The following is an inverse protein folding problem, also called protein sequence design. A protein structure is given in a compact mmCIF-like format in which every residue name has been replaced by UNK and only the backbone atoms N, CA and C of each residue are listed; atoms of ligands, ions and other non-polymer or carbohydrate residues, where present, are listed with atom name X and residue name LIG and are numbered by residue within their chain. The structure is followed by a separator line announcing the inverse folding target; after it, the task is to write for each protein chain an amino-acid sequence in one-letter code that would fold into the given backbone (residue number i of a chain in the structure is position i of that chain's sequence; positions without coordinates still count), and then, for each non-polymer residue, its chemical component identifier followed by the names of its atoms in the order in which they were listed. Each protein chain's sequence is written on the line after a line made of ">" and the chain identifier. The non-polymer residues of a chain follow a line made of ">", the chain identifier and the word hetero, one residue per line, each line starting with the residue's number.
data_IF_096107249293
#
_entry.id   IF_096107249293
#
_cell.length_a   1.000
_cell.length_b   1.000
_cell.length_c   1.000
_cell.angle_alpha   90.00
_cell.angle_beta   90.00
_cell.angle_gamma   90.00
#
_symmetry.space_group_name_H-M   'P 1'
#
loop_
_entity.id
_entity.type
_entity.pdbx_description
1 polymer ?
#
# COMPACT_ATOMS: atom_id res chain seq x y z
N UNK A 1 3.47 24.47 -28.67
CA UNK A 1 2.95 25.03 -27.51
C UNK A 1 3.70 23.98 -26.81
N UNK A 2 3.39 23.96 -25.23
CA UNK A 2 3.78 22.90 -23.90
C UNK A 2 2.83 22.50 -23.72
N UNK A 3 2.52 21.00 -23.23
CA UNK A 3 1.14 20.56 -23.01
C UNK A 3 0.76 20.94 -21.47
N UNK A 4 -0.46 21.70 -20.89
CA UNK A 4 -0.32 21.46 -19.63
C UNK A 4 -1.21 20.63 -19.33
N UNK A 5 -1.76 20.41 -17.80
CA UNK A 5 -2.17 19.05 -17.21
C UNK A 5 -3.46 19.42 -16.85
N UNK A 6 -4.31 18.28 -17.19
CA UNK A 6 -5.95 18.58 -16.35
C UNK A 6 -6.06 19.57 -15.22
N UNK A 7 -5.05 19.20 -14.18
CA UNK A 7 -5.21 19.41 -12.79
C UNK A 7 -5.07 20.87 -12.94
N UNK A 8 -3.70 21.31 -13.00
CA UNK A 8 -2.98 22.36 -13.34
C UNK A 8 -3.99 23.42 -13.89
N UNK A 9 -4.70 22.95 -15.57
CA UNK A 9 -5.89 24.10 -15.68
C UNK A 9 -7.01 23.83 -15.17
N UNK A 10 -7.08 23.24 -14.02
CA UNK A 10 -8.39 23.12 -13.43
C UNK A 10 -8.38 24.05 -12.21
N UNK A 11 -6.99 24.39 -11.70
CA UNK A 11 -6.36 25.59 -10.65
C UNK A 11 -6.04 26.30 -11.35
N UNK A 12 -6.41 27.04 -12.50
CA UNK A 12 -6.45 28.07 -12.90
C UNK A 12 -7.40 29.14 -12.23
N UNK A 13 -6.08 30.44 -11.83
CA UNK A 13 -7.62 31.53 -11.01
C UNK A 13 -8.16 32.89 -11.80
N UNK A 14 -7.78 32.32 -12.92
CA UNK A 14 -8.04 33.52 -14.27
C UNK A 14 -8.16 32.68 -15.62
N UNK A 15 -8.91 33.04 -16.29
CA UNK A 15 -9.21 32.99 -17.88
C UNK A 15 -7.69 32.66 -18.42
N UNK A 16 -7.38 31.54 -19.55
CA UNK A 16 -6.57 31.32 -20.39
C UNK A 16 -6.71 31.39 -21.90
N UNK A 17 -6.34 32.50 -22.48
CA UNK A 17 -6.26 32.97 -24.35
C UNK A 17 -5.80 31.50 -24.94
N UNK A 18 -5.15 30.82 -24.69
CA UNK A 18 -4.21 29.44 -25.51
C UNK A 18 -3.73 28.83 -24.47
N UNK A 19 -4.57 27.28 -24.12
CA UNK A 19 -3.94 26.15 -23.82
C UNK A 19 -4.07 24.90 -24.55
N UNK A 20 -3.28 24.44 -24.21
CA UNK A 20 -2.57 22.96 -25.14
C UNK A 20 -2.82 22.26 -23.96
N UNK A 21 -4.21 21.14 -23.70
CA UNK A 21 -4.13 19.83 -23.03
C UNK A 21 -4.36 18.86 -23.75
N UNK A 22 -3.86 17.83 -23.10
CA UNK A 22 -3.93 16.25 -24.07
C UNK A 22 -4.64 15.36 -23.06
N UNK A 23 -5.57 13.87 -22.96
CA UNK A 23 -5.70 13.08 -22.64
C UNK A 23 -6.67 11.99 -23.31
N UNK A 24 -7.22 11.47 -22.85
CA UNK A 24 -8.36 10.31 -22.88
C UNK A 24 -9.48 10.51 -22.71
N UNK A 25 -10.41 10.38 -23.56
CA UNK A 25 -12.02 10.95 -23.97
C UNK A 25 -12.72 9.93 -23.06
N UNK A 26 -13.16 10.74 -21.95
CA UNK A 26 -13.70 9.63 -21.13
C UNK A 26 -15.39 9.91 -21.49
N UNK A 27 -15.86 10.34 -22.31
CA UNK A 27 -17.24 10.34 -22.80
C UNK A 27 -17.62 11.35 -23.84
N UNK A 28 -18.50 11.78 -24.89
CA UNK A 28 -18.74 12.36 -26.10
C UNK A 28 -20.12 12.41 -26.10
N UNK A 29 -20.58 13.82 -26.27
CA UNK A 29 -21.67 13.88 -26.12
C UNK A 29 -22.23 14.89 -27.26
N UNK A 30 -22.97 14.42 -28.54
CA UNK A 30 -23.44 15.36 -29.65
C UNK A 30 -24.61 16.22 -29.61
N UNK A 31 -24.23 17.61 -29.94
CA UNK A 31 -25.79 18.36 -30.07
C UNK A 31 -25.78 19.05 -31.14
N UNK A 32 -26.44 19.47 -32.00
CA UNK A 32 -26.41 20.20 -33.43
C UNK A 32 -25.72 20.83 -34.05
N UNK A 33 -24.95 21.99 -33.06
CA UNK A 33 -24.13 23.33 -33.06
C UNK A 33 -22.46 22.45 -32.57
N UNK A 34 -22.47 22.06 -31.57
CA UNK A 34 -21.21 21.70 -30.82
C UNK A 34 -21.18 19.75 -30.14
N UNK A 35 -20.02 19.89 -30.10
CA UNK A 35 -19.92 18.43 -29.42
C UNK A 35 -19.08 18.68 -28.07
N UNK A 36 -19.65 18.12 -27.04
CA UNK A 36 -18.98 18.04 -25.57
C UNK A 36 -18.26 16.85 -25.43
N UNK A 37 -17.02 16.81 -24.82
CA UNK A 37 -15.97 16.17 -25.07
C UNK A 37 -15.66 16.07 -23.22
N UNK A 38 -15.79 14.86 -22.39
CA UNK A 38 -15.24 15.29 -21.26
C UNK A 38 -13.55 14.88 -21.47
N UNK A 39 -12.64 15.52 -21.30
CA UNK A 39 -11.16 15.02 -21.36
C UNK A 39 -10.71 14.27 -20.02
N UNK A 40 -9.74 13.35 -19.65
CA UNK A 40 -9.42 13.02 -18.54
C UNK A 40 -7.30 13.05 -19.05
N UNK A 41 -6.45 13.19 -18.36
CA UNK A 41 -5.31 12.87 -18.29
C UNK A 41 -4.72 11.88 -17.49
N UNK A 42 -5.59 11.63 -16.36
CA UNK A 42 -5.06 11.33 -15.35
C UNK A 42 -4.25 12.17 -14.22
N UNK A 43 -3.91 13.03 -14.48
CA UNK A 43 -3.57 13.50 -13.67
C UNK A 43 -4.34 14.58 -12.13
N UNK A 44 -5.68 14.01 -11.84
CA UNK A 44 -6.46 14.05 -11.45
C UNK A 44 -7.32 13.37 -11.31
N UNK A 45 -8.74 13.61 -10.78
CA UNK A 45 -9.83 12.95 -10.85
C UNK A 45 -11.07 13.95 -12.09
N UNK A 46 -11.10 14.78 -11.50
CA UNK A 46 -11.78 15.59 -12.58
C UNK A 46 -11.84 15.71 -14.05
N UNK A 47 -12.47 15.60 -14.72
CA UNK A 47 -12.12 15.98 -16.15
C UNK A 47 -12.41 17.55 -16.57
N UNK A 48 -11.39 17.32 -17.50
CA UNK A 48 -12.13 19.12 -18.38
C UNK A 48 -12.97 19.06 -19.25
N UNK A 49 -14.03 19.75 -19.15
CA UNK A 49 -15.04 19.84 -20.22
C UNK A 49 -14.69 20.34 -21.57
N UNK A 50 -14.55 20.17 -22.76
CA UNK A 50 -14.00 20.61 -24.15
C UNK A 50 -15.42 20.55 -24.94
N UNK A 51 -15.05 22.31 -25.54
CA UNK A 51 -16.86 22.14 -26.21
C UNK A 51 -16.03 22.33 -27.98
N UNK A 52 -16.80 21.52 -28.80
CA UNK A 52 -16.13 21.52 -30.29
C UNK A 52 -16.79 22.21 -30.94
N UNK A 53 -16.83 23.54 -31.48
CA UNK A 53 -17.75 24.29 -32.28
C UNK A 53 -17.94 23.17 -33.89
N UNK A 54 -19.13 23.36 -34.39
CA UNK A 54 -19.35 22.38 -35.40
C UNK A 54 -19.50 23.43 -36.98
N UNK A 55 -18.74 24.72 -36.25
CA UNK A 55 -17.75 25.79 -37.84
C UNK A 55 -16.28 25.20 -37.51
N UNK A 56 -15.79 24.55 -36.79
CA UNK A 56 -14.15 24.15 -36.72
C UNK A 56 -13.97 23.41 -37.53
N UNK A 57 -12.91 23.60 -38.42
CA UNK A 57 -12.07 22.31 -39.65
C UNK A 57 -12.04 21.19 -39.21
N UNK A 58 -11.82 21.06 -38.31
CA UNK A 58 -11.49 19.69 -37.13
C UNK A 58 -12.56 19.23 -36.74
N UNK A 59 -13.88 19.88 -36.83
CA UNK A 59 -15.36 19.06 -35.75
C UNK A 59 -15.33 17.22 -36.23
N UNK A 60 -14.74 17.25 -37.22
CA UNK A 60 -15.48 15.29 -38.19
C UNK A 60 -14.24 14.81 -37.03
N UNK A 61 -13.25 15.46 -36.78
CA UNK A 61 -11.88 14.47 -35.65
C UNK A 61 -12.47 14.83 -34.25
N UNK A 62 -13.48 14.96 -33.69
CA UNK A 62 -13.86 15.32 -32.28
C UNK A 62 -15.20 14.20 -32.81
N UNK A 63 -15.84 14.50 -33.70
CA UNK A 63 -16.88 13.12 -33.73
C UNK A 63 -16.70 11.59 -34.07
N UNK A 64 -15.04 11.50 -34.51
CA UNK A 64 -14.63 10.15 -34.13
C UNK A 64 -13.72 10.08 -33.03
N UNK A 65 -13.32 11.04 -32.33
CA UNK A 65 -12.62 10.40 -31.06
C UNK A 65 -13.76 9.70 -29.91
N UNK A 66 -13.75 8.70 -29.75
CA UNK A 66 -15.07 7.35 -29.01
C UNK A 66 -14.21 7.94 -27.65
N UNK A 67 -15.09 6.49 -26.81
CA UNK A 67 -14.44 7.04 -25.64
C UNK A 67 -13.20 5.95 -25.40
N UNK A 68 -12.41 6.17 -24.87
CA UNK A 68 -10.89 5.97 -24.92
C UNK A 68 -9.87 6.13 -26.13
N UNK A 69 -10.36 6.70 -26.70
CA UNK A 69 -9.70 7.53 -27.57
C UNK A 69 -8.43 8.45 -27.21
N UNK A 70 -7.52 9.00 -27.43
CA UNK A 70 -6.60 9.89 -27.38
C UNK A 70 -6.34 11.01 -28.24
N UNK A 71 -6.49 12.71 -27.60
CA UNK A 71 -7.00 13.39 -28.09
C UNK A 71 -5.80 14.51 -27.67
N UNK A 72 -5.87 15.88 -28.83
CA UNK A 72 -5.01 17.11 -28.51
C UNK A 72 -5.95 17.65 -28.81
N UNK A 73 -6.12 18.96 -27.56
CA UNK A 73 -6.77 20.03 -27.82
C UNK A 73 -6.26 21.44 -27.98
N UNK A 74 -6.14 22.58 -28.28
CA UNK A 74 -5.62 23.80 -27.87
C UNK A 74 -7.04 24.40 -28.04
N UNK A 75 -7.02 25.33 -27.28
CA UNK A 75 -7.96 26.07 -26.54
C UNK A 75 -8.12 27.28 -25.99
N UNK A 76 -9.42 27.96 -25.79
CA UNK A 76 -9.31 29.06 -24.78
C UNK A 76 -9.90 28.51 -23.29
N UNK A 77 -9.30 28.48 -22.20
CA UNK A 77 -9.93 28.16 -21.32
C UNK A 77 -10.94 29.47 -20.07
N UNK A 78 -12.17 29.20 -20.33
CA UNK A 78 -13.20 30.25 -20.00
C UNK A 78 -13.98 29.36 -18.77
N UNK A 79 -14.59 30.33 -18.01
CA UNK A 79 -15.43 30.18 -16.90
C UNK A 79 -16.70 29.61 -17.77
N UNK A 80 -16.84 28.78 -17.57
CA UNK A 80 -18.24 27.80 -17.62
C UNK A 80 -19.55 28.27 -17.24
N UNK A 81 -20.35 28.53 -18.34
CA UNK A 81 -21.89 28.48 -17.85
C UNK A 81 -22.64 27.71 -17.35
N UNK A 82 -22.39 26.37 -17.38
CA UNK A 82 -22.57 25.30 -16.62
C UNK A 82 -22.58 25.09 -15.19
N UNK A 83 -23.09 24.67 -14.41
CA UNK A 83 -23.64 23.65 -12.73
C UNK A 83 -22.49 22.46 -12.68
N UNK A 84 -21.33 23.02 -11.68
CA UNK A 84 -20.49 21.83 -11.58
C UNK A 84 -19.39 22.07 -11.84
N UNK A 85 -18.82 23.01 -12.70
CA UNK A 85 -17.82 22.95 -13.25
C UNK A 85 -17.32 24.34 -13.17
N UNK A 86 -16.43 25.07 -12.80
CA UNK A 86 -15.77 26.12 -12.82
C UNK A 86 -14.76 26.77 -14.17
N UNK A 87 -14.44 26.22 -14.94
CA UNK A 87 -13.42 25.92 -16.39
C UNK A 87 -14.19 24.50 -17.41
N UNK A 88 -14.11 25.50 -18.56
CA UNK A 88 -14.38 24.54 -19.87
C UNK A 88 -13.34 24.94 -20.96
N UNK A 89 -13.16 24.50 -21.78
CA UNK A 89 -11.83 24.77 -22.57
C UNK A 89 -12.73 24.94 -24.25
N UNK A 90 -13.11 26.08 -24.44
CA UNK A 90 -13.33 26.13 -25.77
C UNK A 90 -12.10 25.92 -27.04
N UNK A 91 -12.45 24.56 -27.85
CA UNK A 91 -11.65 23.97 -28.84
C UNK A 91 -11.01 25.45 -30.20
N UNK A 92 -10.15 25.66 -30.38
CA UNK A 92 -9.73 26.20 -31.61
C UNK A 92 -8.87 25.08 -32.23
N UNK A 93 -8.18 24.11 -32.14
CA UNK A 93 -8.11 22.50 -32.70
C UNK A 93 -8.13 21.95 -32.26
N UNK A 94 -8.16 20.76 -32.79
CA UNK A 94 -8.40 19.17 -32.59
C UNK A 94 -7.82 18.14 -32.85
N UNK A 95 -6.90 17.50 -32.40
CA UNK A 95 -6.29 16.46 -33.75
C UNK A 95 -6.24 15.06 -32.40
N UNK A 96 -6.45 13.67 -33.60
CA UNK A 96 -6.69 12.87 -32.73
C UNK A 96 -5.17 12.18 -32.76
N UNK A 97 -4.70 11.58 -31.52
CA UNK A 97 -3.58 11.42 -31.46
C UNK A 97 -3.84 9.47 -31.69
N UNK A 98 -4.83 9.09 -31.18
CA UNK A 98 -4.83 7.81 -31.13
C UNK A 98 -6.33 7.36 -31.24
N UNK A 99 -7.08 6.47 -31.86
CA UNK A 99 -8.17 5.68 -31.60
C UNK A 99 -8.60 4.67 -30.45
N UNK A 100 -9.90 4.63 -30.31
CA UNK A 100 -10.14 3.65 -29.95
C UNK A 100 -10.99 2.52 -30.78
N UNK A 101 -10.62 1.24 -30.22
CA UNK A 101 -11.82 0.33 -31.14
C UNK A 101 -13.11 0.15 -30.61
N UNK A 102 -13.71 -0.22 -31.11
CA UNK A 102 -15.62 -0.38 -30.39
C UNK A 102 -15.55 -0.79 -29.58
N UNK A 103 -14.83 -2.17 -29.34
CA UNK A 103 -14.99 -2.73 -28.09
C UNK A 103 -14.76 -2.77 -27.00
N UNK A 104 -14.02 -1.28 -26.61
CA UNK A 104 -13.04 -0.95 -25.65
C UNK A 104 -13.83 -1.02 -24.34
N UNK A 105 -13.02 -1.96 -23.16
CA UNK A 105 -13.90 -2.67 -22.69
C UNK A 105 -14.11 -1.41 -21.26
N UNK A 106 -13.28 -0.64 -21.52
CA UNK A 106 -14.22 0.51 -20.20
C UNK A 106 -15.10 1.57 -20.50
N UNK A 107 -16.33 0.91 -21.41
CA UNK A 107 -17.21 1.56 -21.31
C UNK A 107 -17.92 2.17 -20.15
N UNK A 108 -18.42 3.65 -20.63
CA UNK A 108 -19.36 3.98 -19.43
C UNK A 108 -20.25 3.52 -19.21
N UNK A 109 -20.28 2.10 -17.87
CA UNK A 109 -21.08 1.07 -17.45
C UNK A 109 -20.04 1.05 -15.97
N UNK A 110 -20.78 1.12 -15.21
CA UNK A 110 -20.27 0.15 -13.68
C UNK A 110 -19.62 -1.23 -14.37
N UNK A 111 -18.37 -1.26 -13.73
CA UNK A 111 -17.56 -2.25 -13.87
C UNK A 111 -17.47 -3.21 -12.36
N UNK A 112 -17.29 -5.02 -12.02
CA UNK A 112 -16.86 -5.40 -10.89
C UNK A 112 -15.80 -4.80 -10.61
N UNK A 113 -15.00 -5.44 -9.65
CA UNK A 113 -13.43 -5.42 -9.83
C UNK A 113 -13.05 -6.69 -9.90
N UNK A 114 -13.66 -7.44 -9.93
CA UNK A 114 -13.15 -9.06 -11.05
C UNK A 114 -13.15 -8.64 -12.28
N UNK A 115 -13.66 -8.08 -12.89
CA UNK A 115 -13.45 -7.64 -14.60
C UNK A 115 -12.82 -6.89 -14.30
N UNK A 116 -12.50 -5.96 -13.60
CA UNK A 116 -11.22 -4.72 -13.78
C UNK A 116 -10.25 -5.37 -13.22
N UNK A 117 -9.91 -6.81 -12.98
CA UNK A 117 -8.64 -7.66 -12.02
C UNK A 117 -8.24 -8.16 -13.55
N UNK A 118 -8.82 -8.82 -14.51
CA UNK A 118 -8.69 -9.43 -15.70
C UNK A 118 -7.92 -8.39 -16.95
N UNK A 119 -8.57 -6.97 -16.61
CA UNK A 119 -7.78 -5.92 -17.36
C UNK A 119 -7.24 -5.13 -16.73
N UNK A 120 -5.81 -5.65 -15.65
CA UNK A 120 -5.48 -5.20 -14.84
C UNK A 120 -4.30 -3.52 -15.47
N UNK A 121 -3.85 -3.44 -17.03
CA UNK A 121 -3.16 -3.15 -17.57
C UNK A 121 -4.13 -1.33 -18.14
N UNK A 122 -5.27 -1.88 -17.94
CA UNK A 122 -6.45 -0.53 -18.69
C UNK A 122 -7.18 -0.25 -17.29
N UNK A 123 -7.42 -0.86 -16.02
CA UNK A 123 -8.07 -0.21 -15.07
C UNK A 123 -7.63 1.05 -14.37
N UNK A 124 -6.43 1.11 -14.61
CA UNK A 124 -5.93 2.55 -14.08
C UNK A 124 -6.59 4.02 -14.57
N UNK A 125 -7.10 3.61 -15.62
CA UNK A 125 -7.89 4.57 -16.68
C UNK A 125 -9.22 4.86 -15.85
N UNK A 126 -10.08 3.81 -14.78
CA UNK A 126 -11.16 4.14 -14.19
C UNK A 126 -10.76 5.06 -13.25
N UNK A 127 -11.91 5.54 -12.66
CA UNK A 127 -11.88 6.82 -11.46
C UNK A 127 -11.37 6.10 -10.38
N UNK A 128 -11.84 5.25 -9.91
CA UNK A 128 -11.71 4.12 -8.73
C UNK A 128 -10.04 4.26 -8.39
N UNK A 129 -9.42 3.33 -9.45
CA UNK A 129 -8.00 2.80 -9.98
C UNK A 129 -7.15 4.00 -10.19
N UNK A 130 -7.63 4.85 -10.45
CA UNK A 130 -6.42 6.78 -11.04
C UNK A 130 -6.36 7.00 -9.29
N UNK A 131 -8.00 6.68 -8.69
CA UNK A 131 -7.55 7.50 -7.31
C UNK A 131 -6.74 6.93 -6.54
N UNK A 132 -6.96 5.07 -6.12
CA UNK A 132 -5.95 4.49 -5.69
C UNK A 132 -4.91 4.97 -5.64
N UNK A 133 -4.05 4.61 -6.83
CA UNK A 133 -2.77 5.14 -7.64
C UNK A 133 -1.94 6.09 -7.26
N UNK A 134 -3.11 7.54 -7.03
CA UNK A 134 -2.38 8.41 -6.97
C UNK A 134 -2.39 8.59 -4.89
N UNK A 135 -3.21 8.27 -4.12
CA UNK A 135 -3.04 7.92 -3.13
C UNK A 135 -2.14 7.12 -2.84
N UNK A 136 -1.44 5.99 -3.38
CA UNK A 136 -0.06 5.26 -3.06
C UNK A 136 0.77 6.05 -3.41
N UNK A 137 0.89 6.32 -4.70
CA UNK A 137 1.92 7.57 -4.68
C UNK A 137 2.21 8.78 -4.02
N UNK A 138 1.17 9.52 -3.77
CA UNK A 138 1.43 9.81 -2.39
C UNK A 138 2.02 9.68 -1.33
N UNK A 139 1.16 8.35 -0.83
CA UNK A 139 1.53 8.04 0.83
C UNK A 139 3.09 7.60 0.97
N UNK A 140 3.28 6.97 -0.42
CA UNK A 140 4.93 6.46 -0.72
C UNK A 140 5.83 7.30 -0.89
N UNK A 141 5.93 8.60 -1.05
CA UNK A 141 6.49 9.65 -1.00
C UNK A 141 6.15 10.57 0.17
N UNK A 142 5.59 10.59 1.00
CA UNK A 142 5.36 10.73 2.31
C UNK A 142 5.46 9.93 3.36
N UNK A 143 5.51 8.76 3.31
CA UNK A 143 6.99 7.53 4.24
C UNK A 143 8.35 8.29 3.57
N UNK A 144 8.89 8.41 2.78
CA UNK A 144 10.13 8.97 2.39
C UNK A 144 10.45 10.39 3.13
N UNK A 145 9.51 11.10 2.80
CA UNK A 145 9.65 12.50 3.61
C UNK A 145 9.63 12.36 5.21
N UNK A 146 8.92 11.39 5.80
CA UNK A 146 8.96 11.25 7.46
C UNK A 146 9.96 10.56 8.14
N UNK A 147 10.39 9.95 7.03
CA UNK A 147 11.79 8.76 7.57
C UNK A 147 12.83 9.89 7.51
N UNK A 148 12.59 11.30 6.00
CA UNK A 148 14.31 11.61 5.99
C UNK A 148 14.14 13.04 6.60
N UNK A 149 12.91 13.63 7.41
CA UNK A 149 12.70 14.26 8.53
C UNK A 149 13.34 14.09 10.13
N UNK A 150 13.40 12.68 9.79
CA UNK A 150 14.18 11.77 11.27
C UNK A 150 15.18 12.10 10.96
N UNK A 151 15.81 12.11 9.86
CA UNK A 151 17.39 11.77 9.43
C UNK A 151 17.64 10.32 9.75
N UNK A 152 16.69 9.27 9.36
CA UNK A 152 16.74 8.04 8.61
C UNK A 152 17.51 8.29 7.38
N UNK A 153 18.23 7.13 7.08
CA UNK A 153 18.73 6.11 6.40
C UNK A 153 17.88 5.63 5.30
N UNK A 154 17.70 5.63 3.68
CA UNK A 154 16.72 5.24 2.93
C UNK A 154 18.28 4.16 2.52
N UNK A 155 17.77 2.93 2.44
CA UNK A 155 18.51 1.70 2.54
C UNK A 155 17.77 0.77 1.06
N UNK A 156 18.45 0.10 0.63
CA UNK A 156 18.48 -0.75 -0.48
C UNK A 156 18.72 -2.56 -0.05
N UNK A 157 17.75 -3.15 0.60
CA UNK A 157 17.95 -4.63 1.12
C UNK A 157 18.35 -5.46 0.26
N UNK A 158 19.14 -6.55 -0.01
CA UNK A 158 19.03 -7.77 -1.09
C UNK A 158 17.71 -8.31 -1.34
N UNK A 159 17.39 -8.33 -2.97
CA UNK A 159 16.05 -9.27 -2.81
C UNK A 159 16.25 -10.46 -2.87
N UNK A 160 17.35 -10.66 -3.91
CA UNK A 160 17.46 -12.30 -3.72
C UNK A 160 18.58 -12.82 -2.24
N UNK A 161 18.23 -13.96 -1.82
CA UNK A 161 18.73 -14.14 0.11
C UNK A 161 19.17 -15.51 -0.03
N UNK A 162 20.15 -15.80 0.67
CA UNK A 162 19.80 -17.27 1.32
C UNK A 162 19.97 -18.11 2.52
N UNK A 163 18.80 -16.36 2.71
CA UNK A 163 18.65 -16.33 4.77
C UNK A 163 17.13 -16.39 4.53
N UNK A 164 16.29 -17.47 5.16
CA UNK A 164 14.86 -17.34 5.93
C UNK A 164 14.66 -16.35 6.86
N UNK A 165 14.25 -14.95 6.72
CA UNK A 165 14.64 -14.14 8.05
C UNK A 165 12.87 -14.51 9.02
N UNK A 166 11.62 -14.80 8.65
CA UNK A 166 10.82 -15.01 9.45
C UNK A 166 10.73 -16.66 10.08
N UNK A 167 11.75 -17.54 9.19
CA UNK A 167 11.92 -18.64 9.73
C UNK A 167 11.08 -19.93 9.42
N UNK A 168 9.67 -19.43 8.70
CA UNK A 168 8.57 -19.80 8.21
C UNK A 168 8.59 -21.33 7.25
N UNK A 169 9.58 -21.31 6.47
CA UNK A 169 10.40 -22.14 5.79
C UNK A 169 9.32 -21.68 3.83
N UNK A 170 8.48 -20.88 4.29
CA UNK A 170 7.77 -20.73 2.92
C UNK A 170 8.33 -19.50 1.81
N UNK A 171 9.56 -19.88 1.20
CA UNK A 171 10.03 -18.90 0.32
C UNK A 171 9.76 -19.31 -1.60
N UNK A 172 9.72 -17.95 -2.01
CA UNK A 172 10.02 -18.67 -3.85
C UNK A 172 11.25 -18.67 -3.92
N UNK A 173 11.66 -20.15 -4.12
CA UNK A 173 13.22 -20.54 -5.00
C UNK A 173 13.58 -19.44 -6.12
N UNK A 174 14.85 -18.82 -6.52
CA UNK A 174 15.65 -18.41 -7.12
C UNK A 174 16.65 -18.92 -7.81
N UNK A 175 16.74 -19.69 -9.27
CA UNK A 175 17.51 -20.98 -9.55
C UNK A 175 17.78 -20.72 -11.30
N UNK A 176 19.14 -20.86 -11.31
CA UNK A 176 19.36 -20.93 -13.07
C UNK A 176 19.36 -21.75 -13.89
N UNK A 177 19.16 -23.61 -13.01
CA UNK A 177 19.34 -24.60 -13.32
C UNK A 177 17.74 -24.78 -14.38
N UNK A 178 18.13 -25.62 -14.76
CA UNK A 178 17.57 -26.68 -16.15
C UNK A 178 16.68 -27.09 -15.54
N UNK A 179 15.24 -26.85 -14.88
CA UNK A 179 13.97 -27.99 -14.42
C UNK A 179 14.55 -29.38 -14.77
N UNK A 180 15.00 -29.81 -16.20
CA UNK A 180 14.60 -30.66 -16.80
C UNK A 180 15.52 -31.38 -16.47
N UNK A 181 16.40 -30.92 -15.91
CA UNK A 181 18.44 -31.66 -16.18
C UNK A 181 19.04 -30.80 -15.07
N UNK A 182 17.88 -30.57 -13.34
CA UNK A 182 18.83 -30.44 -12.47
C UNK A 182 19.79 -31.23 -12.17
N UNK A 183 21.32 -31.05 -11.91
CA UNK A 183 22.31 -31.65 -11.60
C UNK A 183 21.96 -32.33 -9.95
N UNK A 184 22.62 -33.12 -9.84
CA UNK A 184 22.56 -34.10 -8.47
C UNK A 184 23.67 -34.44 -7.61
N UNK A 185 23.42 -34.19 -6.52
CA UNK A 185 24.55 -34.76 -5.87
C UNK A 185 23.74 -35.13 -4.57
N UNK A 186 23.80 -36.69 -4.10
CA UNK A 186 23.59 -37.27 -2.82
C UNK A 186 21.79 -37.56 -3.28
N UNK A 187 21.20 -37.79 -4.38
CA UNK A 187 19.77 -37.96 -4.55
C UNK A 187 19.31 -36.42 -4.01
N UNK A 188 19.69 -35.27 -3.95
CA UNK A 188 19.00 -33.82 -3.66
C UNK A 188 19.88 -33.07 -5.00
N UNK A 189 19.13 -32.30 -5.85
CA UNK A 189 19.90 -30.78 -5.97
C UNK A 189 21.21 -30.30 -6.15
N UNK A 190 22.12 -29.87 -6.60
CA UNK A 190 23.32 -29.75 -6.06
C UNK A 190 23.50 -28.30 -6.49
N UNK A 191 23.12 -28.36 -5.78
CA UNK A 191 22.58 -26.47 -5.67
C UNK A 191 24.40 -25.56 -5.48
N UNK A 192 25.68 -26.67 -5.46
CA UNK A 192 26.93 -25.73 -5.68
C UNK A 192 27.41 -25.80 -6.93
N UNK A 193 26.26 -26.44 -8.14
CA UNK A 193 26.37 -25.48 -9.47
C UNK A 193 24.80 -24.62 -9.77
N UNK A 194 24.23 -24.25 -8.96
CA UNK A 194 23.68 -22.99 -9.31
C UNK A 194 24.33 -21.75 -9.28
N UNK A 195 23.66 -20.89 -9.54
CA UNK A 195 24.25 -19.47 -9.79
C UNK A 195 25.01 -19.02 -8.65
N UNK A 196 24.79 -19.14 -7.82
CA UNK A 196 25.15 -18.73 -6.68
C UNK A 196 25.83 -20.01 -6.21
N UNK A 197 26.42 -20.76 -6.16
CA UNK A 197 26.63 -21.02 -5.05
C UNK A 197 26.32 -22.82 -4.23
N UNK A 198 25.27 -21.57 -3.91
CA UNK A 198 24.17 -22.35 -2.49
C UNK A 198 23.00 -22.03 -3.43
N UNK A 199 21.45 -22.80 -2.48
CA UNK A 199 20.40 -22.10 -2.31
C UNK A 199 20.23 -20.47 -2.35
N UNK A 200 19.40 -19.96 -2.85
CA UNK A 200 18.54 -19.01 -3.07
C UNK A 200 17.24 -18.86 -3.34
N UNK A 201 16.77 -17.66 -2.81
CA UNK A 201 15.22 -17.42 -2.70
C UNK A 201 15.04 -15.78 -2.51
N UNK A 202 13.58 -15.62 -3.13
CA UNK A 202 13.56 -14.77 -3.03
C UNK A 202 12.50 -13.77 -1.38
N UNK A 203 13.32 -12.69 -1.19
CA UNK A 203 13.04 -12.74 0.64
C UNK A 203 11.75 -12.36 1.21
N UNK A 204 11.12 -12.87 2.21
CA UNK A 204 10.40 -12.25 3.02
C UNK A 204 10.60 -10.98 3.77
N UNK A 205 11.90 -10.53 4.13
CA UNK A 205 11.94 -9.53 4.63
C UNK A 205 13.10 -8.86 4.68
N UNK A 206 13.29 -7.78 4.94
CA UNK A 206 14.61 -6.66 4.60
C UNK A 206 15.49 -6.56 5.84
N UNK A 207 14.85 -7.09 7.04
CA UNK A 207 15.18 -6.61 8.35
C UNK A 207 16.62 -7.26 8.93
N UNK A 208 16.47 -8.38 8.73
CA UNK A 208 18.17 -8.57 9.33
C UNK A 208 19.26 -7.76 8.61
N UNK A 209 18.86 -7.49 7.24
CA UNK A 209 20.04 -6.93 6.63
C UNK A 209 20.24 -5.49 7.66
N UNK A 210 18.83 -4.85 7.57
CA UNK A 210 18.66 -3.34 7.92
C UNK A 210 19.28 -3.52 9.51
N UNK A 211 19.16 -4.21 10.22
CA UNK A 211 19.80 -4.50 11.74
C UNK A 211 21.77 -4.45 11.44
N UNK A 212 21.90 -5.06 10.62
CA UNK A 212 23.37 -4.48 10.21
C UNK A 212 24.12 -3.02 9.67
N UNK A 213 22.92 -2.59 9.37
CA UNK A 213 23.08 -1.33 8.91
C UNK A 213 22.99 -0.31 9.92
N UNK A 214 22.13 -0.36 10.87
CA UNK A 214 21.84 0.43 11.73
C UNK A 214 22.35 0.37 13.22
N UNK A 215 23.55 -0.64 12.93
CA UNK A 215 24.54 -0.36 13.93
C UNK A 215 25.76 0.28 13.23
N UNK A 216 25.90 0.81 12.27
CA UNK A 216 27.02 1.67 11.28
C UNK A 216 26.03 3.29 10.92
N UNK A 217 25.09 3.14 11.27
CA UNK A 217 24.39 4.78 10.16
C UNK A 217 23.13 5.08 11.59
N UNK A 218 22.60 3.98 12.26
CA UNK A 218 21.90 4.94 13.37
C UNK A 218 20.45 4.13 13.45
N UNK A 219 20.29 5.37 12.22
CA UNK A 219 18.48 4.67 12.09
C UNK A 219 18.48 4.56 10.51
N UNK A 220 17.77 3.51 10.05
CA UNK A 220 17.65 3.15 8.72
C UNK A 220 16.31 2.67 8.45
N UNK A 221 15.89 2.75 7.15
CA UNK A 221 14.94 2.37 6.62
C UNK A 221 14.85 1.58 5.27
N UNK A 222 14.00 0.45 4.87
CA UNK A 222 13.67 -0.10 3.60
C UNK A 222 12.49 -0.04 3.15
N UNK A 223 12.53 0.33 1.81
CA UNK A 223 11.39 0.75 1.25
C UNK A 223 11.55 -0.08 -0.06
N UNK A 224 11.03 -1.87 -0.11
CA UNK A 224 11.33 -2.38 -1.22
C UNK A 224 9.89 -4.05 -1.11
N UNK A 225 10.04 -4.73 -2.44
CA UNK A 225 9.47 -5.75 -2.63
C UNK A 225 9.67 -6.81 -1.90
N UNK A 226 8.77 -7.48 -1.19
CA UNK A 226 8.89 -8.57 -0.57
C UNK A 226 7.72 -9.94 -0.90
N UNK A 227 8.25 -11.19 -0.53
CA UNK A 227 7.56 -12.38 -1.15
C UNK A 227 7.16 -13.46 -0.39
N UNK A 228 6.03 -14.29 -0.20
CA UNK A 228 5.84 -14.97 0.92
C UNK A 228 5.05 -16.15 -0.26
N UNK A 229 5.34 -17.40 -0.56
CA UNK A 229 5.19 -18.43 -1.50
C UNK A 229 3.35 -19.35 -0.38
N UNK A 230 3.17 -18.55 0.63
CA UNK A 230 2.12 -19.76 1.18
C UNK A 230 1.18 -19.56 0.34
N UNK A 231 0.32 -20.80 0.22
CA UNK A 231 -1.01 -21.13 -0.76
C UNK A 231 -2.23 -20.76 -0.03
N UNK A 232 -1.82 -19.28 0.30
CA UNK A 232 -3.28 -18.18 0.71
C UNK A 232 -3.83 -17.51 -0.02
N UNK A 233 -5.15 -17.98 -0.51
CA UNK A 233 -6.09 -17.60 -1.29
C UNK A 233 -6.92 -16.28 -0.56
N UNK A 234 -7.13 -15.50 0.05
CA UNK A 234 -7.63 -14.48 0.82
C UNK A 234 -7.76 -13.25 0.25
N UNK A 235 -8.87 -12.71 0.76
CA UNK A 235 -8.64 -10.81 0.21
C UNK A 235 -7.70 -10.09 0.43
N UNK A 236 -7.14 -10.47 1.74
CA UNK A 236 -6.04 -9.49 1.80
C UNK A 236 -4.46 -10.21 1.98
N UNK A 237 -4.02 -10.79 1.44
CA UNK A 237 -2.84 -12.03 0.90
C UNK A 237 -2.54 -11.76 -0.46
N UNK A 238 -1.21 -11.25 -0.46
CA UNK A 238 -0.66 -11.52 -1.72
C UNK A 238 0.83 -12.33 -1.59
N UNK A 239 1.30 -12.76 -2.86
CA UNK A 239 2.69 -13.45 -2.76
C UNK A 239 3.92 -12.50 -3.27
N UNK A 240 3.28 -11.45 -3.55
CA UNK A 240 4.19 -10.07 -3.74
C UNK A 240 3.74 -8.94 -2.98
N UNK A 241 4.24 -8.12 -2.31
CA UNK A 241 3.91 -7.20 -1.76
C UNK A 241 5.32 -6.07 -1.50
N UNK A 242 5.17 -5.21 -0.78
CA UNK A 242 5.67 -3.74 -0.40
C UNK A 242 5.85 -3.86 0.85
N UNK A 243 7.01 -3.67 1.98
CA UNK A 243 7.20 -3.65 2.65
C UNK A 243 8.12 -2.34 3.22
N UNK A 244 8.35 -1.82 4.39
CA UNK A 244 8.56 -0.22 4.66
C UNK A 244 9.33 -0.76 5.93
N UNK A 245 10.72 -1.10 6.24
CA UNK A 245 11.08 -1.52 7.03
C UNK A 245 12.25 -0.73 8.18
N UNK A 246 11.51 0.03 8.57
CA UNK A 246 12.59 1.05 9.56
C UNK A 246 13.19 0.31 10.87
N UNK A 247 14.39 0.53 11.13
CA UNK A 247 15.28 0.08 12.10
C UNK A 247 16.41 0.70 12.81
N UNK A 248 16.46 1.09 13.88
CA UNK A 248 16.75 2.12 14.94
C UNK A 248 17.66 1.25 15.87
N UNK A 249 19.22 1.96 15.67
CA UNK A 249 20.38 1.74 16.96
C UNK A 249 19.57 2.35 18.39
N UNK A 250 19.54 1.75 19.38
CA UNK A 250 19.38 2.08 20.49
C UNK A 250 18.08 2.20 20.88
N UNK A 251 16.90 2.17 20.21
CA UNK A 251 15.75 2.14 20.44
C UNK A 251 15.47 0.90 21.55
N UNK A 252 14.12 0.77 21.89
CA UNK A 252 13.39 -0.28 22.71
C UNK A 252 12.27 -0.26 21.81
N UNK A 253 11.65 -1.21 22.65
CA UNK A 253 10.22 -1.50 22.19
C UNK A 253 9.15 0.00 21.93
N UNK A 254 9.71 0.49 23.00
CA UNK A 254 8.42 1.53 23.41
C UNK A 254 9.07 2.97 22.71
N UNK A 255 9.82 2.95 22.27
CA UNK A 255 10.31 3.87 20.86
C UNK A 255 9.87 3.41 19.72
N UNK A 256 10.04 1.85 19.41
CA UNK A 256 9.22 1.39 18.42
C UNK A 256 7.89 1.46 17.99
N UNK A 257 6.81 1.26 19.41
CA UNK A 257 5.72 1.48 19.10
C UNK A 257 5.90 3.37 19.39
N UNK A 258 6.52 4.18 19.50
CA UNK A 258 5.97 5.51 19.22
C UNK A 258 6.23 6.10 17.95
N UNK A 259 7.30 5.40 16.99
CA UNK A 259 7.58 5.40 15.54
C UNK A 259 6.47 5.06 15.09
N UNK A 260 6.01 4.01 15.08
CA UNK A 260 4.96 3.15 14.56
C UNK A 260 3.44 4.19 14.44
N UNK A 261 3.41 4.54 15.36
CA UNK A 261 1.93 4.98 16.17
C UNK A 261 2.07 6.71 15.31
N UNK A 262 3.78 6.95 15.31
CA UNK A 262 3.62 8.74 14.48
C UNK A 262 3.34 8.57 13.06
N UNK A 263 4.05 7.39 12.59
CA UNK A 263 3.95 7.19 11.23
C UNK A 263 2.56 7.08 10.66
N UNK A 264 1.51 6.26 11.16
CA UNK A 264 -0.04 5.98 11.22
C UNK A 264 -0.33 7.44 10.85
N UNK A 265 -0.46 8.06 12.08
CA UNK A 265 -1.44 9.60 12.36
C UNK A 265 -0.59 10.65 10.82
N UNK A 266 1.17 10.71 10.89
CA UNK A 266 1.21 11.14 9.57
C UNK A 266 0.71 10.91 7.88
N UNK A 267 0.62 9.60 7.94
CA UNK A 267 0.00 9.19 6.64
C UNK A 267 -1.47 9.35 6.70
N UNK A 268 -2.13 9.71 7.77
CA UNK A 268 -3.53 10.00 7.58
C UNK A 268 -3.92 11.49 7.55
N UNK A 269 -2.91 12.39 8.02
CA UNK A 269 -3.42 13.45 7.97
C UNK A 269 -2.69 13.74 6.38
N UNK A 270 -1.33 13.07 5.88
CA UNK A 270 -1.21 13.22 4.55
C UNK A 270 -2.61 12.85 3.60
N UNK A 271 -2.78 11.71 3.63
CA UNK A 271 -4.22 11.56 3.10
C UNK A 271 -5.34 12.35 2.83
N UNK A 272 -5.72 12.73 4.00
CA UNK A 272 -7.04 13.59 4.41
C UNK A 272 -6.65 15.14 4.09
N UNK A 273 -5.33 15.35 4.09
CA UNK A 273 -5.17 16.95 3.27
C UNK A 273 -4.74 17.16 2.07
N UNK A 274 -3.88 16.41 1.27
CA UNK A 274 -3.51 16.40 0.33
C UNK A 274 -3.67 15.31 -0.98
N UNK A 275 -5.09 14.36 -0.48
CA UNK A 275 -5.88 13.24 -1.46
C UNK A 275 -7.30 13.62 -1.44
N UNK A 276 -7.43 15.10 -0.41
CA UNK A 276 -9.37 14.93 -0.48
C UNK A 276 -9.92 14.73 -1.83
N UNK A 277 -10.03 15.42 -2.88
CA UNK A 277 -10.71 14.71 -4.35
C UNK A 277 -10.91 13.13 -4.70
N UNK A 278 -9.65 12.69 -4.20
CA UNK A 278 -9.48 11.51 -4.50
C UNK A 278 -10.27 10.45 -3.57
N UNK A 279 -10.01 10.71 -2.45
CA UNK A 279 -10.22 10.25 -0.84
C UNK A 279 -11.88 10.45 -1.07
N UNK A 280 -12.28 11.53 -1.57
CA UNK A 280 -14.17 11.67 -1.09
C UNK A 280 -14.41 10.44 -2.29
N UNK A 281 -14.22 10.05 -3.12
CA UNK A 281 -14.84 9.02 -4.56
C UNK A 281 -14.76 7.72 -3.31
N UNK A 282 -13.49 7.80 -2.59
CA UNK A 282 -13.80 6.17 -1.81
C UNK A 282 -14.93 5.85 -0.53
N UNK A 283 -14.86 7.82 0.15
CA UNK A 283 -16.03 7.92 1.12
C UNK A 283 -17.00 7.63 0.40
N UNK A 284 -17.87 8.16 -0.87
CA UNK A 284 -18.99 8.27 -1.30
C UNK A 284 -19.78 6.81 -1.97
N UNK A 285 -18.19 5.98 -2.76
CA UNK A 285 -19.10 4.90 -3.38
C UNK A 285 -18.45 3.57 -3.11
N UNK A 286 -17.43 3.69 -1.97
CA UNK A 286 -16.72 2.75 -1.81
C UNK A 286 -16.69 2.29 -0.21
N UNK A 287 -17.02 3.16 0.39
CA UNK A 287 -16.67 2.40 2.21
C UNK A 287 -17.10 4.11 3.06
N UNK A 288 -18.83 4.22 3.30
CA UNK A 288 -18.93 5.55 3.85
C UNK A 288 -18.43 5.78 4.74
N UNK A 289 -18.27 5.14 5.64
CA UNK A 289 -17.36 5.05 7.05
C UNK A 289 -15.93 5.50 7.04
N UNK A 290 -15.54 5.13 5.82
CA UNK A 290 -13.78 5.63 6.05
C UNK A 290 -14.03 6.75 6.14
N UNK A 291 -14.21 7.70 6.19
CA UNK A 291 -13.82 9.13 6.47
C UNK A 291 -13.92 9.56 8.25
N UNK A 292 -15.01 8.47 8.77
CA UNK A 292 -15.26 8.48 10.19
C UNK A 292 -13.66 7.43 10.97
N UNK A 293 -13.57 6.60 10.14
CA UNK A 293 -12.32 5.18 10.84
C UNK A 293 -11.04 6.03 10.87
N UNK A 294 -10.49 7.46 9.72
CA UNK A 294 -9.90 7.81 9.52
C UNK A 294 -9.73 8.81 10.26
N UNK A 295 -10.67 9.91 11.43
CA UNK A 295 -10.68 10.60 11.95
C UNK A 295 -10.70 10.07 13.20
N UNK A 296 -11.42 8.79 13.77
CA UNK A 296 -10.96 8.31 14.78
C UNK A 296 -9.72 8.03 15.04
N UNK A 297 -8.75 7.35 13.64
CA UNK A 297 -7.41 6.95 13.75
C UNK A 297 -6.27 8.07 13.97
N UNK A 298 -6.78 9.69 13.19
CA UNK A 298 -6.28 10.67 13.42
C UNK A 298 -6.40 11.52 15.21
N UNK A 299 -7.48 11.21 15.79
CA UNK A 299 -7.92 11.95 16.88
C UNK A 299 -7.32 11.42 18.62
N UNK A 300 -7.16 9.78 18.20
CA UNK A 300 -6.65 8.92 19.64
C UNK A 300 -5.25 8.66 19.26
N UNK A 301 -4.94 8.79 20.71
CA UNK A 301 -3.24 8.34 20.86
C UNK A 301 -4.01 6.52 20.68
N UNK A 302 -3.15 5.71 20.19
CA UNK A 302 -3.27 4.34 20.00
C UNK A 302 -2.63 3.87 21.19
N UNK A 303 -4.22 3.03 21.49
CA UNK A 303 -3.88 2.60 23.35
C UNK A 303 -2.93 0.78 23.62
N UNK A 304 -1.99 1.27 24.16
CA UNK A 304 -1.08 0.19 24.29
C UNK A 304 -1.28 -0.93 25.68
N UNK A 305 -1.65 -2.04 24.61
CA UNK A 305 -2.21 -2.85 25.74
C UNK A 305 -1.51 -4.24 25.55
N UNK A 306 -1.02 -4.69 26.86
CA UNK A 306 -0.47 -6.12 26.67
C UNK A 306 -0.86 -7.26 26.00
N UNK A 307 -0.56 -8.18 25.38
CA UNK A 307 -0.90 -9.69 24.76
C UNK A 307 -1.54 -10.28 26.01
N UNK A 308 -1.39 -10.31 27.48
CA UNK A 308 -2.11 -11.06 28.47
C UNK A 308 -3.83 -10.67 28.63
N UNK A 309 -3.31 -8.94 28.60
CA UNK A 309 -4.34 -8.37 29.29
C UNK A 309 -5.59 -8.31 27.97
N UNK A 310 -5.06 -8.53 26.68
CA UNK A 310 -5.84 -8.60 25.25
C UNK A 310 -6.65 -9.79 25.21
N UNK A 311 -6.07 -10.98 25.65
CA UNK A 311 -6.89 -12.06 25.70
C UNK A 311 -7.78 -12.71 27.41
N UNK A 312 -7.41 -11.85 28.29
CA UNK A 312 -8.03 -11.54 29.42
C UNK A 312 -9.42 -11.01 28.86
N UNK A 313 -9.65 -9.59 28.12
CA UNK A 313 -10.58 -8.70 27.87
C UNK A 313 -11.60 -9.31 26.77
N UNK A 314 -10.70 -10.21 25.74
CA UNK A 314 -11.42 -11.11 24.82
C UNK A 314 -12.46 -12.42 25.50
N UNK A 315 -11.88 -12.63 26.59
CA UNK A 315 -12.15 -14.15 27.29
C UNK A 315 -13.75 -13.40 28.14
N UNK A 316 -13.85 -12.01 28.49
CA UNK A 316 -14.27 -11.54 29.72
C UNK A 316 -15.16 -10.90 28.49
N UNK A 317 -15.45 -10.90 27.65
CA UNK A 317 -16.18 -10.28 26.34
C UNK A 317 -17.76 -10.70 26.18
N UNK A 318 -17.49 -12.11 26.12
CA UNK A 318 -18.77 -13.15 26.20
C UNK A 318 -19.10 -13.22 24.57
N UNK A 319 -18.48 -12.73 23.83
CA UNK A 319 -18.78 -12.53 22.21
C UNK A 319 -18.28 -14.46 21.68
N UNK A 320 -18.81 -14.80 21.24
CA UNK A 320 -18.34 -15.81 20.34
C UNK A 320 -17.67 -15.59 19.36
N UNK A 321 -16.39 -16.19 19.16
CA UNK A 321 -15.41 -16.07 18.38
C UNK A 321 -15.13 -17.55 17.39
N UNK A 322 -15.02 -17.38 16.22
CA UNK A 322 -14.92 -19.06 15.39
C UNK A 322 -13.37 -19.41 16.03
N UNK A 323 -12.77 -18.63 16.13
CA UNK A 323 -11.17 -18.78 16.77
C UNK A 323 -11.01 -18.71 18.31
N UNK A 324 -10.79 -20.27 18.67
CA UNK A 324 -10.45 -19.90 20.01
C UNK A 324 -9.29 -18.70 20.67
N UNK A 325 -10.00 -18.03 21.97
CA UNK A 325 -9.08 -17.40 22.77
C UNK A 325 -8.59 -17.72 23.43
N UNK A 326 -6.97 -18.09 24.02
CA UNK A 326 -6.44 -18.95 24.71
C UNK A 326 -4.84 -17.75 25.11
N UNK A 327 -4.51 -17.93 26.34
CA UNK A 327 -3.01 -17.51 26.38
C UNK A 327 -1.77 -18.48 25.65
N UNK A 328 -0.70 -18.11 24.98
CA UNK A 328 -0.28 -18.93 24.17
C UNK A 328 -0.73 -19.31 22.37
N UNK A 329 -1.73 -18.58 22.40
CA UNK A 329 -2.39 -18.78 20.89
C UNK A 329 -2.53 -17.53 20.28
N UNK A 330 -2.03 -17.40 18.86
CA UNK A 330 -2.33 -16.44 18.23
C UNK A 330 -3.12 -15.75 17.89
N UNK A 331 -3.58 -14.08 18.40
CA UNK A 331 -4.64 -13.46 17.53
C UNK A 331 -5.52 -13.78 16.11
N UNK A 332 -6.36 -14.15 16.15
CA UNK A 332 -6.85 -14.16 14.60
C UNK A 332 -7.51 -12.69 14.69
N UNK A 333 -7.62 -12.38 13.11
CA UNK A 333 -8.10 -10.57 12.67
C UNK A 333 -9.68 -10.17 13.45
N UNK A 334 -10.68 -11.75 13.74
CA UNK A 334 -11.90 -11.11 14.30
C UNK A 334 -11.49 -10.55 15.99
N UNK A 335 -10.37 -11.19 16.58
CA UNK A 335 -9.86 -10.92 17.64
C UNK A 335 -9.88 -9.44 17.67
N UNK A 336 -9.16 -9.18 17.10
CA UNK A 336 -7.90 -7.73 16.67
C UNK A 336 -9.06 -6.50 16.06
N UNK A 337 -10.14 -6.97 15.62
CA UNK A 337 -11.20 -6.34 15.29
C UNK A 337 -12.27 -5.81 16.49
N UNK A 338 -12.38 -6.92 16.94
CA UNK A 338 -12.99 -6.53 18.55
C UNK A 338 -12.33 -5.88 19.06
N UNK A 339 -10.76 -5.93 19.70
CA UNK A 339 -11.01 -4.98 20.15
C UNK A 339 -10.81 -3.43 19.85
N UNK A 340 -10.33 -3.14 18.46
CA UNK A 340 -10.40 -2.06 18.06
C UNK A 340 -12.00 -1.38 17.73
N UNK A 341 -12.74 -1.84 17.28
CA UNK A 341 -13.80 -1.87 16.44
C UNK A 341 -15.11 -1.95 17.70
N UNK A 342 -14.90 -2.54 18.62
CA UNK A 342 -16.13 -2.89 19.73
C UNK A 342 -15.78 -2.35 21.10
N UNK A 343 -14.86 -3.11 21.59
CA UNK A 343 -13.89 -2.69 22.80
C UNK A 343 -13.49 -1.77 23.31
N UNK A 344 -12.60 -1.22 22.66
CA UNK A 344 -11.85 0.24 22.73
C UNK A 344 -12.13 1.31 21.85
N UNK A 345 -12.67 0.99 20.68
CA UNK A 345 -12.90 1.72 19.90
C UNK A 345 -12.48 2.96 19.07
N UNK A 346 -10.96 2.85 19.12
CA UNK A 346 -9.30 3.09 18.92
C UNK A 346 -8.46 2.47 18.66
N UNK A 347 -7.81 2.77 17.78
CA UNK A 347 -6.49 2.17 17.60
C UNK A 347 -5.78 1.46 18.95
N UNK A 348 -5.46 0.21 19.09
CA UNK A 348 -4.52 -0.63 19.28
C UNK A 348 -3.24 -0.94 19.29
N UNK A 349 -2.43 -0.45 20.29
CA UNK A 349 -0.92 -1.36 20.01
C UNK A 349 -0.64 -2.47 20.95
N UNK A 350 -0.66 -4.39 20.61
CA UNK A 350 -0.46 -5.07 20.85
C UNK A 350 0.79 -5.22 21.47
N UNK A 351 1.29 -5.34 22.81
CA UNK A 351 2.50 -5.47 23.03
C UNK A 351 2.77 -6.85 23.88
N UNK A 352 4.32 -7.26 24.29
CA UNK A 352 4.80 -8.54 24.91
C UNK A 352 4.01 -10.18 24.72
N UNK A 353 3.99 -10.39 23.41
CA UNK A 353 3.80 -11.75 22.69
C UNK A 353 4.37 -12.57 23.17
N UNK A 354 3.74 -13.91 23.65
CA UNK A 354 4.64 -15.27 23.91
C UNK A 354 5.18 -15.46 23.05
N UNK A 355 6.61 -16.00 23.77
CA UNK A 355 8.02 -15.95 23.06
C UNK A 355 7.58 -17.23 21.68
N UNK A 356 6.73 -18.18 22.26
CA UNK A 356 6.42 -19.43 21.49
C UNK A 356 5.97 -19.25 19.84
N UNK A 357 5.00 -18.22 19.78
CA UNK A 357 4.39 -17.63 18.46
C UNK A 357 4.86 -16.44 17.71
N UNK A 358 6.08 -16.47 18.09
CA UNK A 358 7.23 -15.15 17.63
C UNK A 358 8.41 -15.18 16.92
N UNK A 359 9.04 -14.66 16.03
CA UNK A 359 10.39 -15.15 15.75
C UNK A 359 11.34 -14.85 16.73
N UNK A 360 12.69 -15.77 15.94
CA UNK A 360 13.50 -15.64 17.06
C UNK A 360 14.41 -14.89 17.46
N UNK A 361 14.62 -13.75 16.86
CA UNK A 361 14.69 -12.27 16.57
C UNK A 361 14.44 -11.30 17.97
N UNK A 362 13.34 -11.92 18.40
CA UNK A 362 12.52 -10.97 19.01
C UNK A 362 13.28 -10.58 20.83
N UNK A 363 13.60 -10.12 21.33
CA UNK A 363 13.68 -9.95 22.54
C UNK A 363 13.41 -10.77 23.29
N UNK A 364 13.79 -11.09 24.74
CA UNK A 364 13.32 -12.06 25.61
C UNK A 364 12.87 -11.07 26.39
N UNK A 365 11.83 -10.69 27.19
CA UNK A 365 11.66 -10.37 28.10
C UNK A 365 11.94 -11.00 29.53
N UNK A 366 12.14 -10.49 30.50
CA UNK A 366 12.55 -10.63 31.95
C UNK A 366 11.29 -11.30 32.19
N UNK A 367 11.80 -12.23 33.28
CA UNK A 367 10.31 -13.10 33.52
C UNK A 367 9.45 -12.38 34.53
N UNK A 368 7.79 -12.54 34.20
CA UNK A 368 7.28 -11.61 35.08
C UNK A 368 6.22 -12.92 36.06
N UNK A 369 5.77 -12.69 37.34
CA UNK A 369 5.24 -13.57 37.86
C UNK A 369 3.66 -13.33 37.37
N UNK A 370 3.12 -12.09 36.92
CA UNK A 370 1.72 -11.51 36.71
C UNK A 370 1.57 -12.05 34.87
N UNK A 371 2.86 -12.67 33.85
CA UNK A 371 2.17 -13.37 32.95
C UNK A 371 2.40 -15.18 33.39
N UNK A 372 1.26 -15.34 32.39
CA UNK A 372 1.68 -17.03 32.65
C UNK A 372 2.41 -17.97 31.83
N UNK A 373 3.52 -16.84 31.06
CA UNK A 373 4.44 -17.57 30.63
C UNK A 373 5.26 -16.74 29.69
N UNK A 374 6.65 -17.21 29.24
CA UNK A 374 7.41 -16.19 28.62
C UNK A 374 6.87 -15.63 27.76
N UNK A 375 7.56 -14.19 27.17
CA UNK A 375 7.06 -13.13 26.62
C UNK A 375 8.32 -13.11 25.58
N UNK A 376 8.15 -11.95 24.58
CA UNK A 376 9.10 -11.53 24.03
C UNK A 376 8.35 -10.31 23.42
N UNK A 377 9.60 -9.24 23.48
CA UNK A 377 9.32 -7.92 23.11
C UNK A 377 8.81 -6.99 21.77
N UNK A 378 7.64 -7.98 21.27
CA UNK A 378 7.01 -7.44 20.37
C UNK A 378 6.10 -6.46 20.20
N UNK A 379 5.39 -5.90 19.23
CA UNK A 379 4.34 -5.39 18.77
C UNK A 379 3.65 -5.41 17.87
N UNK A 380 2.29 -5.02 18.12
CA UNK A 380 1.36 -5.42 16.52
C UNK A 380 0.28 -3.93 16.80
N UNK A 381 0.62 -3.19 15.95
CA UNK A 381 -0.38 -2.07 15.61
C UNK A 381 -1.70 -2.07 15.21
N UNK A 382 -2.81 -2.40 15.47
CA UNK A 382 -4.01 -2.94 14.81
C UNK A 382 -4.95 -1.21 14.62
N UNK A 383 -5.48 -1.21 13.60
CA UNK A 383 -6.11 -0.38 13.81
C UNK A 383 -8.13 -0.74 12.95
N UNK A 384 -8.89 0.03 13.10
CA UNK A 384 -10.35 -0.43 12.81
C UNK A 384 -10.68 -0.95 11.31
N UNK A 385 -11.37 -1.73 11.07
CA UNK A 385 -11.40 -2.47 9.85
C UNK A 385 -10.30 -3.58 9.35
N UNK A 386 -9.45 -3.38 9.25
CA UNK A 386 -8.73 -3.87 8.37
C UNK A 386 -7.61 -4.83 9.56
N UNK A 387 -7.48 -4.93 11.10
CA UNK A 387 -6.50 -5.54 11.87
C UNK A 387 -5.47 -4.88 12.13
N UNK A 388 -4.27 -5.76 11.98
CA UNK A 388 -2.80 -5.77 12.06
C UNK A 388 -2.64 -4.69 10.71
N UNK A 389 -1.74 -3.63 11.06
CA UNK A 389 -1.32 -2.97 9.98
C UNK A 389 0.73 -2.70 10.13
N UNK A 390 1.23 -2.38 11.03
CA UNK A 390 2.47 -2.69 11.44
C UNK A 390 2.99 -3.92 12.73
N UNK A 391 3.96 -4.77 12.24
CA UNK A 391 4.70 -5.46 13.05
C UNK A 391 5.65 -5.28 13.76
N UNK A 392 6.57 -5.17 14.76
CA UNK A 392 7.70 -4.88 15.39
C UNK A 392 8.23 -5.62 16.29
N UNK A 393 9.41 -5.37 16.48
CA UNK A 393 9.65 -5.89 17.84
C UNK A 393 11.72 -5.38 18.41
N UNK A 394 11.88 -5.14 19.39
CA UNK A 394 12.96 -4.52 19.80
C UNK A 394 13.76 -6.33 19.69
N UNK A 395 15.15 -6.28 19.11
CA UNK A 395 15.89 -7.44 18.66
C UNK A 395 16.28 -7.75 19.92
N UNK A 396 16.75 -9.02 20.23
CA UNK A 396 17.48 -10.04 20.76
C UNK A 396 18.58 -9.64 20.46
N UNK A 397 19.43 -8.56 21.33
CA UNK A 397 21.16 -8.00 21.42
C UNK A 397 22.12 -8.58 22.32
N UNK A 398 21.30 -9.78 23.12
CA UNK A 398 22.35 -10.44 23.60
C UNK A 398 22.35 -12.06 23.24
N UNK A 399 23.72 -12.05 22.54
CA UNK A 399 24.66 -13.20 22.16
C UNK A 399 24.19 -14.51 22.57
N UNK A 400 24.32 -14.75 24.07
CA UNK A 400 23.78 -16.07 24.08
C UNK A 400 22.64 -16.21 24.53
N UNK A 401 21.52 -15.28 24.88
CA UNK A 401 20.14 -15.78 24.11
C UNK A 401 19.71 -15.64 23.16
N UNK A 402 20.11 -15.01 21.80
CA UNK A 402 20.10 -15.43 20.79
C UNK A 402 20.16 -16.48 20.02
N UNK A 403 21.46 -17.13 20.14
CA UNK A 403 22.24 -18.42 19.62
C UNK A 403 21.50 -19.34 20.08
N UNK A 404 21.26 -19.51 21.84
CA UNK A 404 20.22 -20.25 22.41
C UNK A 404 18.58 -20.13 21.86
N UNK A 405 18.39 -19.50 21.52
CA UNK A 405 16.51 -19.01 20.74
C UNK A 405 17.03 -20.06 19.30
N UNK A 406 17.78 -19.65 18.89
CA UNK A 406 18.31 -19.92 17.39
C UNK A 406 18.24 -21.90 17.63
N UNK A 407 19.17 -22.23 18.60
CA UNK A 407 19.57 -23.52 18.66
C UNK A 407 17.66 -24.04 18.95
N UNK A 408 16.97 -23.57 20.15
CA UNK A 408 15.77 -24.34 20.26
C UNK A 408 14.79 -24.14 18.86
N UNK A 409 14.90 -23.24 17.88
CA UNK A 409 14.26 -23.59 16.77
C UNK A 409 14.79 -24.24 15.75
N UNK A 410 15.80 -24.87 16.20
CA UNK A 410 16.56 -25.79 14.84
C UNK A 410 17.41 -24.97 14.03
N UNK A 411 17.52 -23.81 14.26
CA UNK A 411 18.01 -23.05 13.15
C UNK A 411 19.78 -23.01 13.60
N UNK A 412 20.36 -22.83 12.31
CA UNK A 412 21.89 -23.02 11.97
C UNK A 412 22.39 -21.60 12.81
N UNK A 413 23.78 -21.68 13.07
CA UNK A 413 24.92 -20.79 13.20
C UNK A 413 25.61 -20.44 12.18
N UNK A 414 25.61 -19.23 11.42
CA UNK A 414 26.63 -19.07 10.13
C UNK A 414 28.16 -19.44 10.34
#
# INVERSE_FOLDING_TARGET
>A
MKRTSIKTVLQSVQPINQVLVKGWVRTRRDSKDFSFIELNDGSCLANIQVIVDSRLADYTIAQRANTGAAIAVTGQLVESPGKGQRWELQAQSVSLLGSSPEDYPLQKKRHSDDFLRTIAHLRPRTNKYGAMFRIRSRLALAIHDFFAQREFVYLHTPIITGSDCEGAGEMFHVTTMDLAKVPTADGKPDYSQDFFGKEASLTVSGQLCAETFAMGLGSVYTFGPTFRSENSNTSRHMAEFWMVEPEMAFADLDEDMALGEALIHHLVEVVMNECEEDLALFCRFVDRELLQRLENIRANAFLRLSYTEAVEVLQASGQEFEFPVSWGADLQSEHERFLTEVHFKQPVILHDYPADIKAFYMRQNDPDEETPGATVAAMDVLVPGIGEIIGGSQREERLDRLTRRMAELGLEEA
#
